data_IF_529740298567
#
_entry.id   IF_529740298567
#
_cell.length_a   1.000
_cell.length_b   1.000
_cell.length_c   1.000
_cell.angle_alpha   90.00
_cell.angle_beta   90.00
_cell.angle_gamma   90.00
#
_symmetry.space_group_name_H-M   'P 1'
#
loop_
_entity.id
_entity.type
_entity.pdbx_description
1 polymer ?
#
# COMPACT_ATOMS: atom_id res chain seq x y z
N UNK A 1 28.50 65.36 -50.13
CA UNK A 1 28.11 64.96 -51.26
C UNK A 1 26.45 64.24 -50.95
N UNK A 2 25.82 65.17 -50.48
CA UNK A 2 24.31 64.53 -50.46
C UNK A 2 23.67 63.41 -49.51
N UNK A 3 22.92 63.49 -48.63
CA UNK A 3 21.89 64.27 -48.00
C UNK A 3 20.95 63.69 -48.25
N UNK A 4 19.74 63.45 -47.06
CA UNK A 4 18.53 62.95 -47.31
C UNK A 4 17.43 62.75 -47.98
N UNK A 5 16.76 61.98 -47.70
CA UNK A 5 15.30 62.13 -46.78
C UNK A 5 14.66 61.36 -46.00
N UNK A 6 14.46 62.04 -45.15
CA UNK A 6 13.19 61.69 -44.01
C UNK A 6 11.79 61.51 -44.13
N UNK A 7 11.13 60.47 -44.03
CA UNK A 7 9.82 60.79 -43.51
C UNK A 7 9.28 59.35 -42.85
N UNK A 8 8.78 59.35 -41.15
CA UNK A 8 7.66 60.25 -40.54
C UNK A 8 7.35 58.88 -39.75
N UNK A 9 7.57 59.39 -38.45
CA UNK A 9 6.71 58.53 -37.44
C UNK A 9 5.06 58.51 -37.37
N UNK A 10 4.53 57.27 -37.76
CA UNK A 10 3.16 57.35 -36.90
C UNK A 10 3.13 56.17 -35.83
N UNK A 11 2.90 56.22 -34.74
CA UNK A 11 2.96 55.85 -33.14
C UNK A 11 1.62 54.61 -33.77
N UNK A 12 1.27 53.95 -33.70
CA UNK A 12 0.11 53.25 -32.87
C UNK A 12 0.37 52.06 -32.35
N UNK A 13 0.47 52.42 -31.09
CA UNK A 13 -0.02 51.64 -29.51
C UNK A 13 -1.15 50.75 -29.81
N UNK A 14 -0.95 49.69 -29.73
CA UNK A 14 -2.07 48.88 -28.99
C UNK A 14 -2.45 47.81 -29.59
N UNK A 15 -1.88 46.24 -29.22
CA UNK A 15 -2.48 45.19 -28.90
C UNK A 15 -1.28 44.34 -28.55
N UNK A 16 -1.25 44.12 -27.02
CA UNK A 16 -0.06 43.08 -26.72
C UNK A 16 -0.80 42.10 -27.10
N UNK A 17 -0.49 41.09 -27.82
CA UNK A 17 -0.40 39.78 -27.70
C UNK A 17 -0.05 39.28 -26.69
N UNK A 18 -0.83 38.69 -25.65
CA UNK A 18 -0.44 37.55 -24.55
C UNK A 18 0.16 36.44 -25.69
N UNK A 19 1.57 36.26 -25.84
CA UNK A 19 2.11 35.18 -26.17
C UNK A 19 1.22 34.06 -25.51
N UNK A 20 0.46 33.39 -25.66
CA UNK A 20 -0.73 32.16 -25.18
C UNK A 20 0.59 31.06 -25.00
N UNK A 21 0.91 31.02 -23.19
CA UNK A 21 1.74 30.03 -22.86
C UNK A 21 1.27 28.84 -23.72
N UNK A 22 2.56 28.57 -24.26
CA UNK A 22 1.84 27.18 -25.30
C UNK A 22 1.94 25.98 -23.68
N UNK A 23 0.39 25.46 -23.60
CA UNK A 23 0.22 24.32 -23.18
C UNK A 23 0.95 23.39 -23.41
N UNK A 24 2.12 23.23 -22.82
CA UNK A 24 2.91 22.13 -22.38
C UNK A 24 2.32 20.60 -21.34
N UNK A 25 1.31 20.27 -21.86
CA UNK A 25 0.15 19.34 -20.99
C UNK A 25 1.37 18.18 -21.99
N UNK A 26 1.84 17.16 -21.26
CA UNK A 26 2.18 15.79 -21.44
C UNK A 26 1.26 14.77 -22.57
N UNK A 27 1.47 14.02 -23.48
CA UNK A 27 0.54 13.66 -24.39
C UNK A 27 -1.00 12.69 -23.81
N UNK A 28 0.07 12.11 -22.66
CA UNK A 28 -0.48 10.88 -21.77
C UNK A 28 -1.69 11.54 -20.81
N UNK A 29 -1.94 13.41 -20.87
CA UNK A 29 -2.38 13.77 -19.50
C UNK A 29 -3.59 14.56 -20.01
N UNK A 30 -4.76 14.42 -19.05
CA UNK A 30 -5.25 15.91 -18.78
C UNK A 30 -5.27 17.02 -17.94
N UNK A 31 -5.32 17.86 -18.63
CA UNK A 31 -4.94 19.11 -17.14
C UNK A 31 -6.60 19.74 -16.50
N UNK A 32 -6.90 19.69 -15.05
CA UNK A 32 -8.45 19.87 -15.15
C UNK A 32 -7.94 21.41 -14.18
N UNK A 33 -8.04 22.10 -14.31
CA UNK A 33 -8.37 23.33 -13.72
C UNK A 33 -9.10 23.87 -13.10
N UNK A 34 -9.21 24.38 -11.62
CA UNK A 34 -10.27 24.29 -11.21
C UNK A 34 -9.74 25.74 -9.89
N UNK A 35 -9.99 27.00 -10.27
CA UNK A 35 -9.41 28.14 -9.87
C UNK A 35 -8.04 28.42 -9.97
N UNK A 36 -7.33 28.25 -8.99
CA UNK A 36 -6.22 28.06 -8.59
C UNK A 36 -5.41 27.18 -8.48
N UNK A 37 -6.15 26.01 -8.78
CA UNK A 37 -5.50 24.84 -8.78
C UNK A 37 -5.27 23.82 -10.34
N UNK A 38 -4.36 23.52 -10.17
CA UNK A 38 -3.95 22.70 -11.55
C UNK A 38 -3.82 21.20 -10.86
N UNK A 39 -4.89 20.44 -11.77
CA UNK A 39 -4.31 19.17 -11.68
C UNK A 39 -4.41 18.26 -12.89
N UNK A 40 -3.06 17.28 -13.06
CA UNK A 40 -3.07 16.66 -13.89
C UNK A 40 -3.14 14.79 -13.84
N UNK A 41 -4.20 14.76 -14.63
CA UNK A 41 -4.89 13.63 -14.29
C UNK A 41 -4.14 12.48 -15.55
N UNK A 42 -3.46 11.46 -15.50
CA UNK A 42 -3.04 10.50 -16.48
C UNK A 42 -3.57 9.86 -16.68
N UNK A 43 -4.35 10.03 -18.01
CA UNK A 43 -5.62 9.29 -19.00
C UNK A 43 -5.64 7.51 -18.34
N UNK A 44 -4.79 6.89 -18.79
CA UNK A 44 -4.34 5.43 -18.80
C UNK A 44 -4.27 5.10 -17.20
N UNK A 45 -3.70 6.07 -16.50
CA UNK A 45 -3.93 5.79 -14.81
C UNK A 45 -4.90 5.60 -14.30
N UNK A 46 -5.72 7.32 -14.72
CA UNK A 46 -7.27 7.00 -13.89
C UNK A 46 -8.36 6.12 -14.76
N UNK A 47 -7.87 5.60 -16.03
CA UNK A 47 -8.52 4.29 -16.78
C UNK A 47 -8.22 3.36 -16.06
N UNK A 48 -7.05 2.71 -15.83
CA UNK A 48 -6.65 1.51 -15.17
C UNK A 48 -7.54 1.58 -13.75
N UNK A 49 -7.76 2.86 -13.00
CA UNK A 49 -8.12 3.00 -11.80
C UNK A 49 -9.49 2.58 -11.80
N UNK A 50 -10.09 3.72 -12.86
CA UNK A 50 -11.70 3.35 -12.82
C UNK A 50 -11.84 1.78 -13.66
N UNK A 51 -11.60 0.96 -13.83
CA UNK A 51 -11.46 -0.30 -14.55
C UNK A 51 -11.73 -1.42 -12.95
N UNK A 52 -10.18 -0.84 -12.51
CA UNK A 52 -10.32 -1.38 -10.90
C UNK A 52 -11.46 -1.37 -10.15
N UNK A 53 -12.00 -0.09 -9.77
CA UNK A 53 -13.23 0.00 -9.18
C UNK A 53 -14.20 -1.25 -9.52
N UNK A 54 -14.99 -1.32 -10.72
CA UNK A 54 -15.77 -2.58 -10.73
C UNK A 54 -15.41 -4.13 -9.94
N UNK A 55 -13.99 -4.58 -10.70
CA UNK A 55 -13.38 -5.57 -10.42
C UNK A 55 -13.39 -5.29 -8.87
N UNK A 56 -12.65 -4.60 -8.09
CA UNK A 56 -12.63 -4.82 -6.58
C UNK A 56 -14.49 -4.57 -5.96
N UNK A 57 -15.48 -4.08 -6.79
CA UNK A 57 -17.04 -4.37 -6.39
C UNK A 57 -17.44 -5.88 -6.34
N UNK A 58 -16.84 -6.38 -7.42
CA UNK A 58 -17.23 -7.99 -7.44
C UNK A 58 -16.71 -8.41 -6.99
N UNK A 59 -15.38 -8.42 -6.31
CA UNK A 59 -14.43 -9.12 -5.72
C UNK A 59 -14.99 -9.50 -4.29
N UNK A 60 -15.72 -8.36 -3.63
CA UNK A 60 -16.47 -7.80 -2.63
C UNK A 60 -17.86 -8.80 -2.25
N UNK A 61 -17.98 -8.31 -3.51
CA UNK A 61 -19.63 -9.44 -3.82
C UNK A 61 -19.03 -10.83 -3.47
N UNK A 62 -18.38 -11.36 -3.71
CA UNK A 62 -17.59 -12.30 -4.25
C UNK A 62 -17.34 -12.73 -2.99
N UNK A 63 -16.84 -11.84 -2.12
CA UNK A 63 -16.25 -12.60 -0.51
C UNK A 63 -17.24 -12.17 0.48
N UNK A 64 -18.41 -11.72 0.28
CA UNK A 64 -19.86 -11.43 1.04
C UNK A 64 -20.34 -12.29 1.43
N UNK A 65 -20.36 -13.20 -0.33
CA UNK A 65 -20.89 -14.60 -0.61
C UNK A 65 -20.16 -15.70 -0.14
N UNK A 66 -19.22 -15.44 -0.28
CA UNK A 66 -18.01 -16.63 0.19
C UNK A 66 -18.41 -17.15 1.94
N UNK A 67 -18.38 -18.48 2.12
CA UNK A 67 -19.19 -18.61 3.48
C UNK A 67 -18.55 -20.29 3.05
N UNK A 68 -18.34 -20.62 4.55
CA UNK A 68 -17.39 -21.74 5.45
C UNK A 68 -19.03 -22.90 5.46
N UNK A 69 -19.96 -21.92 5.80
CA UNK A 69 -20.87 -22.03 7.05
C UNK A 69 -22.02 -22.78 6.03
N UNK A 70 -21.60 -22.63 4.68
CA UNK A 70 -22.89 -23.47 4.11
C UNK A 70 -23.97 -22.15 3.72
N UNK A 71 -24.05 -21.41 4.35
CA UNK A 71 -25.06 -20.29 3.54
C UNK A 71 -25.52 -19.53 2.48
N UNK A 72 -26.59 -19.96 2.33
CA UNK A 72 -27.50 -19.98 0.67
C UNK A 72 -27.41 -18.31 0.58
N UNK A 73 -27.42 -18.04 -0.77
CA UNK A 73 -27.76 -16.90 -1.54
C UNK A 73 -28.88 -15.97 -0.50
N UNK A 74 -30.03 -16.33 -0.59
CA UNK A 74 -31.08 -15.20 -0.24
C UNK A 74 -30.56 -15.64 1.46
N UNK A 75 -30.04 -16.07 2.28
CA UNK A 75 -29.78 -16.14 3.39
C UNK A 75 -28.69 -14.98 3.73
N UNK A 76 -27.92 -15.09 3.08
CA UNK A 76 -26.56 -13.53 3.30
C UNK A 76 -27.28 -12.38 2.63
N UNK A 77 -28.07 -12.43 1.42
CA UNK A 77 -29.15 -11.09 1.18
C UNK A 77 -30.12 -10.61 2.86
N UNK A 78 -30.78 -11.45 2.54
CA UNK A 78 -31.71 -11.27 3.98
C UNK A 78 -30.86 -10.45 5.50
N UNK A 79 -29.42 -11.44 5.82
CA UNK A 79 -28.51 -10.88 6.25
C UNK A 79 -28.00 -9.85 6.26
N UNK A 80 -28.04 -9.39 5.22
CA UNK A 80 -26.76 -7.93 4.70
C UNK A 80 -28.20 -6.64 4.72
N UNK A 81 -29.54 -7.02 4.31
CA UNK A 81 -30.47 -6.15 4.51
C UNK A 81 -31.22 -6.40 5.93
N UNK A 82 -30.83 -7.28 7.18
CA UNK A 82 -31.12 -7.35 8.22
C UNK A 82 -32.91 -7.78 8.24
N UNK A 83 -33.24 -8.41 7.62
CA UNK A 83 -34.71 -8.91 7.51
C UNK A 83 -34.55 -10.13 7.58
N UNK A 84 -33.47 -10.87 7.94
CA UNK A 84 -33.08 -12.27 7.77
C UNK A 84 -33.24 -12.75 9.61
N UNK A 85 -33.03 -14.23 10.00
CA UNK A 85 -32.64 -14.24 11.27
C UNK A 85 -31.90 -14.16 12.31
N UNK A 86 -32.01 -13.17 13.66
CA UNK A 86 -31.00 -12.87 14.60
C UNK A 86 -29.37 -12.85 13.89
N UNK A 87 -29.75 -14.68 14.06
CA UNK A 87 -28.00 -15.07 14.00
C UNK A 87 -27.60 -15.19 12.43
N UNK A 88 -28.35 -15.22 11.51
CA UNK A 88 -27.49 -14.84 10.06
C UNK A 88 -27.41 -12.94 10.11
N UNK A 89 -28.32 -12.28 10.47
CA UNK A 89 -27.84 -10.75 10.46
C UNK A 89 -26.37 -10.68 11.19
N UNK A 90 -26.39 -11.19 12.56
CA UNK A 90 -25.11 -11.28 13.38
C UNK A 90 -23.94 -11.79 11.85
N UNK A 91 -23.95 -13.08 11.77
CA UNK A 91 -22.94 -13.29 11.38
C UNK A 91 -22.88 -12.67 9.63
N UNK A 92 -23.65 -11.80 9.45
CA UNK A 92 -23.31 -10.98 8.06
C UNK A 92 -22.32 -9.85 8.31
N UNK A 93 -23.44 -8.82 9.25
CA UNK A 93 -23.24 -7.40 9.51
C UNK A 93 -21.59 -7.13 10.85
N UNK A 94 -22.22 -8.39 11.38
CA UNK A 94 -21.01 -7.95 12.51
C UNK A 94 -19.68 -9.33 12.14
N UNK A 95 -19.79 -10.57 11.82
CA UNK A 95 -18.41 -10.38 11.69
C UNK A 95 -17.93 -10.68 10.28
N UNK A 96 -18.58 -10.59 8.97
CA UNK A 96 -17.89 -11.02 7.91
C UNK A 96 -17.90 -9.38 7.00
N UNK A 97 -18.89 -8.51 7.17
CA UNK A 97 -18.72 -7.13 6.59
C UNK A 97 -17.18 -6.02 6.94
N UNK A 98 -17.31 -6.16 8.76
CA UNK A 98 -16.27 -5.83 9.15
C UNK A 98 -14.68 -6.38 8.30
N UNK A 99 -14.23 -8.20 8.60
CA UNK A 99 -13.63 -8.63 8.36
C UNK A 99 -13.50 -8.22 6.65
N UNK A 100 -14.70 -7.82 5.85
CA UNK A 100 -13.75 -7.88 4.52
C UNK A 100 -13.69 -6.04 4.16
N UNK A 101 -14.32 -5.23 5.35
CA UNK A 101 -13.90 -3.98 4.91
C UNK A 101 -12.46 -3.89 5.75
N UNK A 102 -11.68 -4.25 6.54
CA UNK A 102 -10.64 -4.60 7.64
C UNK A 102 -9.66 -4.87 6.11
N UNK A 103 -10.20 -6.16 5.59
CA UNK A 103 -9.24 -6.77 4.61
C UNK A 103 -9.11 -5.89 3.10
N UNK A 104 -9.76 -5.28 3.43
CA UNK A 104 -9.77 -4.08 1.70
C UNK A 104 -8.62 -2.97 2.49
N UNK A 105 -9.29 -2.43 3.43
CA UNK A 105 -8.45 -1.33 3.76
C UNK A 105 -6.53 -1.97 4.20
N UNK A 106 -6.12 -3.26 4.69
CA UNK A 106 -5.08 -3.68 4.54
C UNK A 106 -4.99 -3.84 3.29
N UNK A 107 -5.32 -4.46 2.47
CA UNK A 107 -4.60 -4.06 0.72
C UNK A 107 -4.49 -3.27 -0.05
N UNK A 108 -5.25 -2.14 0.64
CA UNK A 108 -4.65 -0.89 0.03
C UNK A 108 -3.41 0.05 0.74
N UNK A 109 -3.61 -0.45 2.09
CA UNK A 109 -2.35 0.14 2.97
C UNK A 109 -0.92 -0.28 2.53
N UNK A 110 -1.18 -2.02 2.30
CA UNK A 110 0.02 -2.88 2.04
C UNK A 110 0.04 -2.51 0.23
N UNK A 111 -0.17 -2.09 -0.70
CA UNK A 111 -0.24 -1.65 -1.90
C UNK A 111 0.51 -0.29 -1.80
N UNK A 112 -0.07 0.45 -1.21
CA UNK A 112 0.59 1.71 -1.17
C UNK A 112 1.80 1.44 -0.40
N UNK A 113 2.03 0.93 0.48
CA UNK A 113 3.42 0.49 1.06
C UNK A 113 4.50 0.36 0.34
N UNK A 114 3.80 -1.24 -0.62
CA UNK A 114 5.01 -1.63 -1.50
C UNK A 114 5.41 -0.57 -2.59
N UNK A 115 3.76 -0.11 -2.93
CA UNK A 115 4.16 1.04 -4.13
C UNK A 115 5.53 2.30 -3.84
N UNK A 116 5.74 2.64 -2.50
CA UNK A 116 6.46 3.75 -2.23
C UNK A 116 7.95 3.07 -1.89
N UNK A 117 7.84 1.74 -1.19
CA UNK A 117 9.09 1.00 -0.80
C UNK A 117 9.84 1.13 -2.13
N UNK A 118 9.32 0.21 -3.47
CA UNK A 118 9.62 -0.12 -4.53
C UNK A 118 10.12 1.32 -5.11
N UNK A 119 9.83 2.21 -5.41
CA UNK A 119 10.16 3.46 -6.06
C UNK A 119 11.18 4.10 -5.25
N UNK A 120 11.06 3.44 -4.16
CA UNK A 120 12.78 4.37 -3.09
C UNK A 120 13.54 3.71 -3.35
N UNK A 121 13.55 2.37 -3.54
CA UNK A 121 14.28 1.35 -3.62
C UNK A 121 14.90 1.14 -5.05
N UNK A 122 14.22 1.73 -5.96
CA UNK A 122 14.38 1.78 -7.86
C UNK A 122 14.44 -0.06 -7.92
N UNK A 123 13.62 -0.80 -7.16
CA UNK A 123 13.55 -2.23 -7.56
C UNK A 123 12.50 -2.40 -7.50
N UNK A 124 11.69 -3.67 -8.18
CA UNK A 124 10.39 -3.87 -7.89
C UNK A 124 10.21 -5.46 -7.05
N UNK A 125 11.28 -5.74 -7.38
CA UNK A 125 11.32 -6.40 -5.95
C UNK A 125 11.10 -6.16 -4.37
N UNK A 126 11.67 -5.02 -4.23
CA UNK A 126 11.49 -4.44 -2.90
C UNK A 126 10.29 -4.25 -1.74
N UNK A 127 9.98 -4.98 -0.97
CA UNK A 127 9.14 -5.14 -0.18
C UNK A 127 9.49 -4.27 1.50
N UNK A 128 8.10 -3.79 1.90
CA UNK A 128 8.64 -2.79 3.23
C UNK A 128 9.29 -3.92 4.21
N UNK A 129 9.01 -5.41 4.43
CA UNK A 129 9.43 -6.37 5.17
C UNK A 129 11.10 -6.01 5.34
N UNK A 130 11.88 -5.79 4.22
CA UNK A 130 13.17 -5.34 4.17
C UNK A 130 13.38 -4.41 5.15
N UNK A 131 12.70 -3.84 5.99
CA UNK A 131 13.02 -2.55 6.69
C UNK A 131 12.53 -3.05 7.91
N UNK A 132 12.26 -4.64 8.38
CA UNK A 132 12.02 -5.39 9.52
C UNK A 132 10.82 -4.75 10.23
N UNK A 133 9.63 -3.92 9.19
CA UNK A 133 8.43 -3.51 9.78
C UNK A 133 7.98 -4.88 10.09
N UNK A 134 7.76 -6.33 9.71
CA UNK A 134 7.10 -7.10 9.83
C UNK A 134 7.38 -7.57 10.89
N UNK A 135 8.79 -8.10 11.11
CA UNK A 135 9.50 -8.40 12.94
C UNK A 135 9.07 -7.23 13.58
N UNK A 136 9.63 -6.21 13.85
CA UNK A 136 9.00 -5.08 14.73
C UNK A 136 7.35 -5.02 15.16
N UNK A 137 6.51 -5.32 14.14
CA UNK A 137 5.27 -5.66 14.49
C UNK A 137 4.73 -6.79 15.42
N UNK A 138 5.76 -7.71 14.72
CA UNK A 138 5.35 -9.24 15.26
C UNK A 138 5.69 -9.12 16.58
N UNK A 139 7.18 -8.38 16.98
CA UNK A 139 7.85 -8.86 18.57
C UNK A 139 7.08 -7.86 18.91
N UNK A 140 6.28 -6.62 18.78
CA UNK A 140 5.75 -5.55 19.81
C UNK A 140 4.20 -6.44 20.55
N UNK A 141 3.99 -6.77 19.44
CA UNK A 141 2.63 -8.12 19.71
C UNK A 141 2.77 -9.10 20.91
N UNK A 142 3.90 -9.73 20.39
CA UNK A 142 4.93 -11.14 21.34
C UNK A 142 5.05 -10.70 22.19
N UNK A 143 6.00 -9.55 22.63
CA UNK A 143 6.26 -8.97 23.90
C UNK A 143 4.95 -8.16 24.85
N UNK A 144 3.81 -7.92 24.03
CA UNK A 144 2.68 -7.62 25.09
C UNK A 144 1.70 -9.12 25.36
N UNK A 145 1.87 -9.78 24.62
CA UNK A 145 1.32 -11.01 24.57
C UNK A 145 1.58 -11.41 26.12
N UNK A 146 3.01 -11.88 25.81
CA UNK A 146 3.57 -12.35 27.11
C UNK A 146 3.91 -11.84 28.42
N UNK A 147 3.37 -10.08 28.45
CA UNK A 147 3.49 -9.20 29.79
C UNK A 147 1.92 -9.15 30.19
N UNK A 148 1.03 -9.50 29.46
CA UNK A 148 -0.11 -9.51 30.15
C UNK A 148 -1.08 -10.89 30.48
N UNK A 149 -1.72 -10.65 31.99
CA UNK A 149 -2.53 -11.99 32.43
C UNK A 149 -4.30 -11.16 31.37
N UNK A 150 -4.47 -10.33 30.69
CA UNK A 150 -5.84 -9.59 30.58
C UNK A 150 -5.72 -9.13 29.30
N UNK A 151 -5.01 -8.70 28.16
CA UNK A 151 -4.67 -8.32 26.89
C UNK A 151 -4.62 -8.86 26.19
N UNK A 152 -5.24 -9.99 25.79
CA UNK A 152 -5.04 -10.93 24.45
C UNK A 152 -5.40 -10.17 23.43
N UNK A 153 -4.05 -9.78 22.04
CA UNK A 153 -4.53 -9.70 21.07
C UNK A 153 -5.55 -8.61 20.12
N UNK A 154 -6.24 -7.77 20.93
CA UNK A 154 -7.18 -6.88 20.08
C UNK A 154 -6.18 -5.36 19.89
N UNK A 155 -4.99 -5.04 20.31
CA UNK A 155 -4.71 -3.71 20.22
C UNK A 155 -3.79 -3.59 19.06
N UNK A 156 -4.75 -2.99 17.73
CA UNK A 156 -3.99 -3.03 16.33
C UNK A 156 -3.27 -2.18 16.12
N UNK A 157 -3.04 -0.99 17.29
CA UNK A 157 -1.86 0.09 17.58
C UNK A 157 -0.73 -0.36 17.64
N UNK A 158 -0.65 -1.32 18.37
CA UNK A 158 0.85 -2.52 18.68
C UNK A 158 1.89 -2.66 18.17
N UNK A 159 0.85 -2.80 16.42
CA UNK A 159 1.40 -2.98 15.28
C UNK A 159 2.32 -2.07 14.44
N UNK A 160 1.52 -0.95 14.12
CA UNK A 160 2.03 0.61 14.13
C UNK A 160 3.14 0.88 14.86
N UNK A 161 3.43 0.87 15.56
CA UNK A 161 4.30 1.42 16.90
C UNK A 161 5.79 0.25 16.64
N UNK A 162 5.31 -1.20 16.86
CA UNK A 162 6.31 -2.19 16.75
C UNK A 162 6.96 -2.18 15.46
N UNK A 163 5.99 -1.47 14.15
CA UNK A 163 6.55 -1.35 12.79
C UNK A 163 7.81 -0.26 12.66
N UNK A 164 7.20 0.80 13.31
CA UNK A 164 7.97 2.13 13.50
C UNK A 164 9.29 2.17 14.22
N UNK A 165 8.91 1.35 15.43
CA UNK A 165 10.40 1.52 16.35
C UNK A 165 11.15 0.43 15.41
N UNK A 166 10.89 -0.63 15.12
CA UNK A 166 12.24 -1.30 14.58
C UNK A 166 12.45 -0.84 13.03
N UNK A 167 11.91 0.03 12.26
CA UNK A 167 12.16 0.72 11.03
C UNK A 167 13.33 1.83 11.24
N UNK A 168 12.70 2.61 12.73
CA UNK A 168 13.57 3.80 13.13
C UNK A 168 15.09 2.82 13.74
N UNK A 169 15.10 2.01 14.47
CA UNK A 169 16.25 1.08 14.42
C UNK A 169 17.25 0.75 13.38
N UNK A 170 16.91 0.21 12.15
CA UNK A 170 17.40 0.18 11.21
C UNK A 170 17.56 1.58 10.48
N UNK A 171 17.02 2.53 10.46
CA UNK A 171 17.65 4.25 10.16
C UNK A 171 18.74 4.14 11.11
N UNK A 172 18.91 4.23 12.11
CA UNK A 172 19.64 4.71 13.08
C UNK A 172 20.55 3.85 12.69
N UNK A 173 20.59 2.58 12.84
CA UNK A 173 21.85 1.52 12.50
C UNK A 173 22.58 1.70 11.41
N UNK A 174 21.62 1.96 10.27
CA UNK A 174 21.95 2.32 8.47
C UNK A 174 23.23 3.35 8.28
N UNK A 175 22.60 4.34 9.50
CA UNK A 175 23.73 5.76 9.41
C UNK A 175 22.70 7.14 9.27
N UNK A 176 21.16 7.16 9.22
CA UNK A 176 20.59 7.45 9.13
C UNK A 176 19.37 7.97 8.05
N UNK A 177 19.02 8.90 7.76
CA UNK A 177 17.59 8.50 7.03
C UNK A 177 18.58 8.98 5.01
N UNK A 178 19.82 9.31 5.06
CA UNK A 178 20.29 9.04 3.58
C UNK A 178 21.14 8.65 3.66
N UNK A 179 21.45 7.17 3.75
CA UNK A 179 22.66 6.25 3.19
C UNK A 179 22.12 5.75 2.38
N UNK A 180 23.18 5.19 1.31
CA UNK A 180 23.02 4.42 0.13
C UNK A 180 22.53 3.09 0.85
N UNK A 181 21.28 3.02 -0.16
CA UNK A 181 19.91 1.95 -0.06
C UNK A 181 20.29 0.73 -0.02
N UNK A 182 21.82 0.15 0.21
CA UNK A 182 22.26 -0.75 0.22
C UNK A 182 22.59 -1.04 1.86
N UNK A 183 23.21 -0.24 2.52
CA UNK A 183 23.27 -0.21 3.97
C UNK A 183 21.89 -0.51 4.74
N UNK A 184 20.82 0.07 4.20
CA UNK A 184 19.59 0.25 4.97
C UNK A 184 19.18 -1.44 5.00
N UNK A 185 18.95 -2.08 3.36
CA UNK A 185 18.74 -3.51 3.26
C UNK A 185 19.62 -4.00 4.26
N UNK A 186 20.99 -4.37 3.94
CA UNK A 186 21.52 -5.04 4.81
C UNK A 186 21.75 -5.14 6.04
N UNK A 187 21.38 -3.53 6.93
CA UNK A 187 21.32 -3.30 8.57
C UNK A 187 19.70 -4.10 8.73
N UNK A 188 18.85 -3.47 8.01
CA UNK A 188 17.30 -4.21 7.45
C UNK A 188 17.17 -5.68 8.25
N UNK A 189 17.96 -6.46 7.12
CA UNK A 189 17.76 -7.74 7.58
C UNK A 189 18.48 -8.47 9.27
N UNK A 190 19.48 -7.59 9.17
CA UNK A 190 20.19 -8.11 10.44
C UNK A 190 19.23 -7.88 11.37
N UNK A 191 18.76 -6.61 11.16
CA UNK A 191 17.47 -6.61 12.67
C UNK A 191 16.20 -7.08 12.66
N UNK A 192 15.86 -7.29 11.64
CA UNK A 192 14.72 -8.31 11.41
C UNK A 192 14.78 -9.72 11.89
N UNK A 193 15.92 -10.09 11.50
CA UNK A 193 16.48 -11.46 12.23
C UNK A 193 16.72 -11.77 13.51
N UNK A 194 17.25 -10.34 14.39
CA UNK A 194 17.46 -10.45 15.85
C UNK A 194 16.07 -10.40 16.43
N UNK A 195 15.24 -9.38 15.60
CA UNK A 195 13.71 -9.09 16.53
C UNK A 195 13.03 -10.33 16.66
N UNK A 196 13.10 -10.82 15.28
CA UNK A 196 12.58 -12.56 15.22
C UNK A 196 12.71 -13.66 16.00
N UNK A 197 14.60 -13.49 15.92
CA UNK A 197 14.91 -14.37 17.01
C UNK A 197 14.23 -13.97 18.42
N UNK A 198 14.29 -12.90 19.15
CA UNK A 198 13.43 -12.32 20.21
C UNK A 198 12.03 -12.80 20.28
N UNK A 199 11.23 -12.85 19.30
CA UNK A 199 9.80 -12.75 19.07
C UNK A 199 9.95 -14.28 19.46
N UNK A 200 10.66 -15.72 18.74
CA UNK A 200 11.03 -16.68 18.45
C UNK A 200 11.31 -17.38 20.18
N UNK A 201 12.39 -16.54 21.31
CA UNK A 201 12.22 -16.72 22.18
C UNK A 201 11.34 -16.60 23.16
N UNK A 202 10.27 -15.71 23.10
CA UNK A 202 9.53 -15.32 23.71
C UNK A 202 8.35 -16.40 23.57
N UNK A 203 8.23 -16.63 22.41
CA UNK A 203 6.83 -17.43 22.05
C UNK A 203 7.18 -19.15 22.46
N UNK A 204 8.78 -18.93 22.61
CA UNK A 204 9.04 -20.45 23.22
C UNK A 204 9.06 -20.79 24.75
N UNK A 205 8.38 -19.49 25.58
CA UNK A 205 8.20 -19.76 27.15
C UNK A 205 6.52 -19.07 26.97
N UNK A 206 5.50 -19.97 26.12
CA UNK A 206 4.36 -19.11 26.33
C UNK A 206 3.39 -20.22 26.82
N UNK A 207 2.34 -20.52 26.96
CA UNK A 207 1.28 -21.45 26.97
C UNK A 207 0.53 -22.02 25.77
N UNK A 208 0.44 -22.96 25.41
CA UNK A 208 -0.26 -23.15 24.22
C UNK A 208 -1.38 -22.84 23.43
N UNK A 209 -2.27 -22.45 24.61
CA UNK A 209 -3.31 -21.38 24.31
C UNK A 209 -3.32 -19.69 23.46
N UNK A 210 -1.68 -19.17 24.27
CA UNK A 210 -1.68 -18.24 23.92
C UNK A 210 -0.65 -18.20 22.42
N UNK A 211 0.28 -19.28 22.80
CA UNK A 211 1.28 -19.35 21.67
C UNK A 211 0.36 -19.62 20.30
N UNK A 212 -0.77 -20.38 20.10
CA UNK A 212 -1.33 -20.84 19.13
C UNK A 212 -2.34 -19.64 18.14
N UNK A 213 -2.70 -18.29 19.14
CA UNK A 213 -3.53 -17.16 19.03
C UNK A 213 -2.08 -16.33 18.38
N UNK A 214 -0.99 -16.17 19.06
CA UNK A 214 -0.02 -15.58 18.42
C UNK A 214 0.47 -16.25 17.13
N UNK A 215 0.74 -17.56 16.71
CA UNK A 215 0.52 -18.39 15.80
C UNK A 215 -0.08 -17.90 14.08
N UNK A 216 -1.36 -17.87 14.61
CA UNK A 216 -2.44 -17.52 13.57
C UNK A 216 -2.46 -16.37 12.99
N UNK A 217 -2.36 -15.40 14.16
CA UNK A 217 -1.55 -13.64 13.96
C UNK A 217 -0.44 -13.83 13.36
N UNK A 218 0.59 -14.05 13.16
CA UNK A 218 1.91 -14.40 12.87
C UNK A 218 1.83 -15.13 11.33
N UNK A 219 0.77 -15.55 10.98
CA UNK A 219 0.65 -16.61 9.51
C UNK A 219 -0.22 -15.20 8.71
N UNK A 220 -0.65 -14.29 9.45
CA UNK A 220 -1.71 -12.92 8.96
C UNK A 220 -2.95 -13.52 8.53
N UNK A 221 -3.80 -13.36 9.19
CA UNK A 221 -5.39 -13.85 9.19
C UNK A 221 -6.48 -12.45 9.73
N UNK A 222 -7.13 -12.19 8.78
CA UNK A 222 -8.25 -11.43 8.74
C UNK A 222 -9.56 -11.97 9.61
N UNK A 223 -9.37 -12.68 10.25
CA UNK A 223 -10.69 -13.53 11.14
C UNK A 223 -10.36 -12.63 12.67
N UNK A 224 -11.48 -12.64 13.49
CA UNK A 224 -12.37 -11.85 14.69
C UNK A 224 -12.10 -10.72 14.32
N UNK A 225 -11.26 -9.83 13.05
CA UNK A 225 -11.71 -8.79 12.65
C UNK A 225 -13.15 -7.85 13.08
N UNK A 226 -13.10 -6.99 13.55
CA UNK A 226 -14.83 -6.21 14.13
C UNK A 226 -14.71 -4.59 13.48
N UNK A 227 -15.49 -4.49 13.74
CA UNK A 227 -15.51 -2.40 13.41
C UNK A 227 -14.98 -1.52 14.21
N UNK A 228 -14.62 -2.09 15.76
CA UNK A 228 -13.60 -1.76 16.88
C UNK A 228 -12.16 -1.73 15.64
N UNK A 229 -11.71 -2.65 15.69
CA UNK A 229 -10.72 -2.37 14.36
C UNK A 229 -10.60 -1.77 12.84
N UNK A 230 -11.54 -1.90 12.38
CA UNK A 230 -11.71 -1.82 10.72
C UNK A 230 -12.33 0.00 10.99
N UNK A 231 -12.72 0.61 11.57
CA UNK A 231 -13.07 2.09 11.28
C UNK A 231 -11.99 2.68 11.73
N UNK A 232 -10.89 2.48 13.08
CA UNK A 232 -9.83 3.28 13.38
C UNK A 232 -8.83 3.05 11.48
N UNK A 233 -8.81 1.69 11.67
CA UNK A 233 -7.67 1.39 10.47
C UNK A 233 -8.33 3.00 9.23
N UNK A 234 -9.48 2.69 9.17
CA UNK A 234 -9.95 3.59 7.76
C UNK A 234 -9.69 4.83 8.05
N UNK A 235 -10.03 5.52 9.55
CA UNK A 235 -9.51 7.07 10.04
C UNK A 235 -8.58 6.97 9.96
N UNK A 236 -7.27 6.41 9.85
CA UNK A 236 -5.47 6.39 9.73
C UNK A 236 -5.53 6.09 8.48
N UNK A 237 -5.90 5.84 7.24
CA UNK A 237 -5.83 5.49 5.96
C UNK A 237 -6.73 6.93 5.36
N UNK A 238 -7.34 7.52 6.18
CA UNK A 238 -7.71 9.02 5.45
C UNK A 238 -6.88 10.03 5.74
N UNK A 239 -5.99 9.53 6.58
CA UNK A 239 -4.64 10.88 6.87
C UNK A 239 -3.84 10.10 6.15
N UNK A 240 -3.27 9.14 5.90
CA UNK A 240 -2.11 8.52 5.16
C UNK A 240 -2.17 8.28 3.39
N UNK A 241 -3.29 7.85 3.00
CA UNK A 241 -3.09 7.69 2.11
C UNK A 241 -3.38 9.34 0.84
N UNK A 242 -4.05 10.24 1.87
CA UNK A 242 -3.46 11.82 0.91
C UNK A 242 -2.20 12.06 0.67
N UNK A 243 -1.54 12.01 2.15
CA UNK A 243 -0.40 12.11 2.25
C UNK A 243 1.08 11.07 1.48
N UNK A 244 0.35 9.85 0.92
CA UNK A 244 0.86 9.10 -0.06
C UNK A 244 1.21 10.03 -1.73
N UNK A 245 -0.36 10.32 -1.66
CA UNK A 245 -0.56 10.39 -3.06
C UNK A 245 0.23 11.67 -3.12
N UNK A 246 0.28 12.97 -2.18
CA UNK A 246 0.99 14.12 -2.43
C UNK A 246 2.52 13.41 -2.17
N UNK A 247 3.45 12.59 -1.76
CA UNK A 247 4.49 12.29 -2.02
C UNK A 247 4.96 11.42 -3.16
N UNK A 248 4.33 10.30 -3.79
CA UNK A 248 3.94 10.19 -4.67
C UNK A 248 4.28 10.78 -6.00
N UNK A 249 3.22 11.92 -5.82
CA UNK A 249 3.94 13.32 -7.13
C UNK A 249 5.35 13.38 -6.77
N UNK A 250 5.64 13.92 -5.97
CA UNK A 250 7.03 14.16 -5.84
C UNK A 250 8.32 13.09 -5.62
N UNK A 251 8.16 12.01 -5.59
CA UNK A 251 8.51 10.71 -5.86
C UNK A 251 8.86 10.73 -7.38
N UNK A 252 8.23 11.43 -8.30
CA UNK A 252 8.69 11.16 -9.55
C UNK A 252 10.32 12.41 -9.45
N UNK A 253 10.46 12.69 -9.10
CA UNK A 253 11.48 13.72 -8.77
C UNK A 253 12.85 12.59 -8.67
N UNK A 254 12.91 11.36 -8.24
CA UNK A 254 13.94 10.49 -8.00
C UNK A 254 14.45 9.80 -9.21
N UNK A 255 13.55 10.16 -10.55
CA UNK A 255 14.45 9.91 -11.82
C UNK A 255 15.75 11.10 -11.89
N UNK A 256 15.90 12.13 -11.43
CA UNK A 256 16.88 12.88 -11.40
C UNK A 256 17.90 13.16 -10.74
N UNK A 257 18.95 13.82 -10.89
CA UNK A 257 20.43 13.66 -10.19
C UNK A 257 20.04 14.12 -8.67
N UNK A 258 20.77 14.48 -7.48
CA UNK A 258 20.45 15.11 -6.85
C UNK A 258 20.45 16.63 -6.58
N UNK A 259 21.36 17.09 -7.83
CA UNK A 259 21.96 18.64 -7.91
C UNK A 259 20.57 18.75 -8.56
N UNK A 260 19.93 18.00 -9.66
CA UNK A 260 18.94 18.68 -10.74
C UNK A 260 17.50 19.06 -9.91
N UNK A 261 17.19 18.22 -8.65
CA UNK A 261 16.52 17.79 -8.01
C UNK A 261 16.15 19.33 -7.00
N UNK A 262 17.90 19.15 -6.18
CA UNK A 262 18.15 20.30 -5.53
C UNK A 262 17.62 22.20 -6.47
N UNK A 263 17.97 22.13 -7.59
CA UNK A 263 17.31 23.25 -8.65
C UNK A 263 15.80 23.38 -8.53
N UNK A 264 15.11 21.98 -8.76
CA UNK A 264 13.66 22.18 -8.39
C UNK A 264 12.91 22.53 -7.36
N UNK A 265 13.82 22.95 -6.38
CA UNK A 265 13.74 23.30 -4.98
C UNK A 265 13.06 22.12 -3.73
N UNK A 266 13.71 20.79 -4.90
CA UNK A 266 13.39 19.43 -3.49
C UNK A 266 14.40 18.94 -2.82
N UNK A 267 14.63 18.56 -1.82
CA UNK A 267 15.38 17.97 -0.84
C UNK A 267 15.46 16.27 -0.85
N UNK A 268 15.92 15.75 -1.56
CA UNK A 268 15.82 13.95 -2.01
C UNK A 268 15.87 13.30 -0.69
N UNK A 269 16.79 13.84 0.11
CA UNK A 269 16.49 12.96 1.47
C UNK A 269 15.52 13.34 2.24
N UNK A 270 15.15 14.16 2.60
CA UNK A 270 13.98 14.67 3.43
C UNK A 270 12.48 13.72 2.33
N UNK A 271 12.36 13.50 1.00
CA UNK A 271 11.48 12.95 0.49
C UNK A 271 11.74 11.64 0.60
N UNK A 272 13.09 11.31 0.40
CA UNK A 272 12.86 9.66 0.87
C UNK A 272 12.44 9.53 2.12
N UNK A 273 13.45 10.34 2.98
CA UNK A 273 12.46 10.13 4.52
C UNK A 273 11.31 10.44 4.92
N UNK A 274 10.61 10.94 4.43
CA UNK A 274 9.08 11.13 4.22
C UNK A 274 8.45 9.67 3.75
N UNK A 275 9.02 9.53 2.43
CA UNK A 275 8.50 8.59 1.39
C UNK A 275 8.73 6.71 2.53
N UNK A 276 9.53 6.66 3.18
CA UNK A 276 10.32 5.66 4.03
C UNK A 276 9.27 5.62 5.57
N UNK A 277 8.94 6.62 5.83
CA UNK A 277 7.96 6.81 6.97
C UNK A 277 6.39 6.24 7.19
N UNK A 278 6.41 6.84 5.64
CA UNK A 278 4.67 6.91 5.52
C UNK A 278 4.75 5.28 4.81
N UNK A 279 5.91 4.89 4.27
CA UNK A 279 5.60 3.13 4.01
C UNK A 279 5.78 1.97 5.45
N UNK A 280 6.76 2.63 5.96
CA UNK A 280 6.96 1.95 7.55
C UNK A 280 4.96 2.13 8.16
N UNK A 281 4.57 3.28 8.50
CA UNK A 281 3.63 3.64 8.78
C UNK A 281 2.08 2.63 7.95
N UNK A 282 2.36 2.81 6.74
CA UNK A 282 0.89 1.84 6.02
C UNK A 282 1.06 0.75 6.50
N UNK A 283 2.37 0.00 6.20
CA UNK A 283 2.75 -1.63 6.30
C UNK A 283 2.71 -1.75 8.19
N UNK A 284 2.99 -1.25 8.83
CA UNK A 284 2.62 -1.16 10.41
C UNK A 284 1.22 -1.25 10.68
N UNK A 285 0.84 -0.08 9.99
CA UNK A 285 -1.07 -0.12 10.65
C UNK A 285 -1.61 -1.63 9.48
N UNK A 286 -1.21 -1.84 8.24
CA UNK A 286 -2.02 -3.03 7.92
C UNK A 286 -1.53 -4.42 8.42
N UNK A 287 0.28 -4.67 8.92
CA UNK A 287 0.00 -5.68 10.37
C UNK A 287 -0.40 -5.97 10.70
N UNK A 288 -0.70 -4.88 12.05
CA UNK A 288 -1.21 -4.12 13.09
C UNK A 288 -2.63 -5.13 12.95
N UNK A 289 -3.19 -4.83 12.04
CA UNK A 289 -4.40 -5.53 12.01
C UNK A 289 -4.62 -6.92 10.98
N UNK A 290 -4.21 -6.80 9.85
CA UNK A 290 -4.25 -8.23 9.20
C UNK A 290 -3.23 -9.16 9.58
N UNK A 291 -2.05 -9.17 10.33
CA UNK A 291 -0.92 -9.87 10.60
C UNK A 291 0.38 -9.69 9.11
N UNK A 292 1.35 -10.13 9.53
CA UNK A 292 2.40 -10.32 8.40
C UNK A 292 1.50 -11.30 6.93
N UNK A 293 1.12 -9.90 6.31
CA UNK A 293 0.38 -11.01 5.10
C UNK A 293 1.57 -10.71 3.79
N UNK A 294 2.13 -11.70 3.72
CA UNK A 294 3.41 -11.49 2.12
C UNK A 294 2.54 -11.56 1.02
N UNK A 295 3.56 -11.01 0.28
CA UNK A 295 3.44 -10.77 -1.54
C UNK A 295 2.72 -9.78 -1.90
N UNK A 296 1.60 -9.41 -0.93
CA UNK A 296 0.72 -8.30 -1.98
C UNK A 296 1.66 -7.32 -1.96
N UNK A 297 2.39 -6.79 -1.15
CA UNK A 297 2.82 -5.79 -1.02
C UNK A 297 3.73 -5.75 -2.13
N UNK A 298 4.47 -6.73 -2.71
CA UNK A 298 5.26 -6.52 -4.13
C UNK A 298 4.21 -6.54 -5.16
N UNK A 299 3.36 -7.83 -5.17
CA UNK A 299 2.69 -7.87 -6.55
C UNK A 299 1.28 -6.58 -6.68
N UNK A 300 1.15 -5.91 -5.82
CA UNK A 300 -0.13 -4.83 -6.12
C UNK A 300 0.48 -3.79 -6.97
N UNK A 301 1.45 -3.08 -6.31
CA UNK A 301 2.22 -1.89 -7.37
C UNK A 301 2.77 -2.42 -9.14
N UNK A 302 3.20 -3.26 -9.18
CA UNK A 302 3.80 -4.31 -9.96
C UNK A 302 2.63 -4.51 -10.98
N UNK A 303 1.29 -5.09 -10.58
CA UNK A 303 0.02 -4.54 -11.50
C UNK A 303 -0.44 -3.54 -12.09
N UNK A 304 -0.60 -2.65 -10.57
CA UNK A 304 -0.62 -1.35 -11.29
C UNK A 304 -0.12 -0.66 -11.62
N UNK A 305 1.41 -1.25 -11.78
CA UNK A 305 2.17 -0.17 -13.10
C UNK A 305 1.94 -1.07 -14.57
N UNK A 306 1.70 -1.81 -14.24
CA UNK A 306 1.66 -2.85 -15.74
C UNK A 306 0.37 -1.87 -16.43
N UNK A 307 -0.99 -1.90 -15.33
CA UNK A 307 -2.28 -1.22 -16.09
C UNK A 307 -2.17 -0.17 -16.06
N UNK A 308 -1.04 1.04 -15.58
CA UNK A 308 -0.80 2.17 -15.59
C UNK A 308 -0.07 3.09 -16.54
N UNK A 309 0.77 2.28 -17.09
CA UNK A 309 1.86 2.77 -17.49
C UNK A 309 3.12 2.84 -16.75
N UNK A 310 4.48 2.58 -17.46
CA UNK A 310 5.54 3.23 -16.97
C UNK A 310 5.94 4.76 -16.71
N UNK A 311 4.90 5.55 -16.97
CA UNK A 311 5.53 6.82 -16.73
C UNK A 311 5.36 7.74 -14.97
N UNK A 312 4.71 6.82 -14.15
CA UNK A 312 4.70 7.93 -12.86
C UNK A 312 4.57 6.66 -11.77
N UNK A 313 4.20 7.09 -10.77
CA UNK A 313 4.62 6.48 -9.13
C UNK A 313 2.66 6.11 -9.16
N UNK A 314 2.22 4.41 -9.50
CA UNK A 314 0.78 4.11 -9.59
C UNK A 314 0.53 4.08 -7.72
N UNK A 315 0.10 5.03 -7.52
CA UNK A 315 -0.26 4.95 -5.64
C UNK A 315 -1.44 4.32 -5.73
N UNK A 316 -2.50 4.86 -6.50
CA UNK A 316 -3.67 4.82 -6.32
C UNK A 316 -4.45 3.54 -6.58
N UNK A 317 -3.33 2.97 -8.06
CA UNK A 317 -3.94 1.45 -8.64
C UNK A 317 -2.98 0.39 -7.66
N UNK A 318 -1.78 0.63 -6.97
CA UNK A 318 -1.68 0.06 -5.98
C UNK A 318 -2.53 -0.53 -4.84
N UNK A 319 -3.04 0.55 -4.67
CA UNK A 319 -3.75 0.65 -3.36
C UNK A 319 -5.17 -0.38 -3.94
N UNK A 320 -5.98 -0.13 -4.86
CA UNK A 320 -6.84 -0.78 -5.62
C UNK A 320 -6.62 -2.38 -5.79
N UNK A 321 -5.58 -2.17 -6.45
CA UNK A 321 -4.89 -3.84 -6.72
C UNK A 321 -4.66 -4.14 -5.53
N UNK A 322 -4.31 -4.03 -4.55
CA UNK A 322 -3.70 -4.49 -3.35
C UNK A 322 -5.21 -4.78 -2.50
N UNK A 323 -6.16 -3.93 -2.41
CA UNK A 323 -7.33 -4.15 -2.08
C UNK A 323 -8.34 -5.74 -2.72
N UNK A 324 -8.27 -5.28 -3.84
CA UNK A 324 -8.64 -6.53 -4.90
C UNK A 324 -7.63 -7.98 -4.85
N UNK A 325 -6.40 -7.85 -4.43
CA UNK A 325 -5.84 -9.39 -4.13
C UNK A 325 -6.21 -9.69 -2.70
N UNK A 326 -6.46 -8.63 -1.39
CA UNK A 326 -6.96 -9.60 -0.23
C UNK A 326 -8.07 -10.13 -0.57
N UNK A 327 -9.28 -9.08 -0.96
CA UNK A 327 -10.21 -9.34 -1.18
C UNK A 327 -10.44 -11.23 -1.60
N UNK A 328 -10.03 -11.26 -2.74
CA UNK A 328 -9.64 -12.21 -3.87
C UNK A 328 -9.22 -13.29 -2.69
N UNK A 329 -7.99 -13.27 -2.11
CA UNK A 329 -7.28 -14.53 -1.02
C UNK A 329 -8.08 -14.49 -0.08
N UNK A 330 -8.68 -13.53 0.70
CA UNK A 330 -10.03 -14.00 1.84
C UNK A 330 -10.56 -14.67 1.08
N UNK A 331 -11.49 -14.20 0.25
CA UNK A 331 -12.62 -15.01 -0.37
C UNK A 331 -12.13 -16.85 -1.04
N UNK A 332 -11.22 -16.62 -1.39
CA UNK A 332 -10.50 -18.21 -1.76
C UNK A 332 -10.35 -18.91 -0.29
N UNK A 333 -9.75 -18.16 0.85
CA UNK A 333 -9.51 -18.78 1.86
C UNK A 333 -10.81 -19.47 2.68
N UNK A 334 -11.83 -19.02 1.92
CA UNK A 334 -13.03 -19.17 3.12
C UNK A 334 -13.81 -20.54 2.10
N UNK A 335 -13.73 -20.54 0.92
CA UNK A 335 -14.29 -21.21 0.09
C UNK A 335 -13.26 -23.19 -0.20
N UNK A 336 -12.00 -22.77 -0.32
CA UNK A 336 -10.83 -23.51 -0.68
C UNK A 336 -10.79 -24.85 -0.05
N UNK A 337 -11.05 -25.12 1.55
CA UNK A 337 -10.88 -26.13 2.42
C UNK A 337 -12.41 -25.74 3.16
N UNK A 338 -12.26 -26.98 3.52
CA UNK A 338 -13.55 -27.06 5.03
C UNK A 338 -12.80 -26.02 6.52
N UNK A 339 -12.03 -25.79 6.43
CA UNK A 339 -11.02 -24.95 7.63
C UNK A 339 -10.90 -23.98 6.99
N UNK A 340 -11.19 -22.71 7.78
CA UNK A 340 -11.01 -21.28 6.56
C UNK A 340 -9.52 -20.72 6.92
N UNK A 341 -8.90 -21.22 5.64
CA UNK A 341 -7.29 -20.88 5.33
C UNK A 341 -7.14 -19.14 5.71
N UNK A 342 -6.23 -19.10 6.69
CA UNK A 342 -5.42 -17.34 6.81
C UNK A 342 -4.95 -16.46 5.93
N UNK A 343 -5.48 -15.60 5.55
CA UNK A 343 -5.11 -14.91 4.09
C UNK A 343 -3.98 -15.04 3.84
N UNK A 344 -3.07 -14.55 4.74
CA UNK A 344 -1.38 -14.97 4.49
C UNK A 344 -0.88 -16.34 4.04
N UNK A 345 -1.53 -17.13 4.09
CA UNK A 345 -1.16 -18.76 3.73
C UNK A 345 -1.60 -18.76 2.11
N UNK A 346 -2.75 -18.18 1.74
CA UNK A 346 -3.13 -18.02 0.32
C UNK A 346 -2.60 -17.10 -0.19
N UNK A 347 -1.93 -15.86 0.40
CA UNK A 347 -1.40 -15.05 -0.53
C UNK A 347 0.16 -15.46 -0.50
N UNK A 348 0.82 -16.51 0.24
CA UNK A 348 2.00 -17.11 -0.14
C UNK A 348 2.01 -18.11 -1.22
N UNK A 349 0.98 -18.82 -1.44
CA UNK A 349 0.78 -19.74 -2.46
C UNK A 349 0.79 -19.12 -3.67
N UNK A 350 -0.02 -18.07 -3.73
CA UNK A 350 -0.12 -17.28 -5.17
C UNK A 350 0.87 -16.44 -5.44
N UNK A 351 1.78 -15.90 -4.57
CA UNK A 351 2.79 -15.28 -4.75
C UNK A 351 4.50 -16.38 -5.35
N UNK A 352 4.58 -17.36 -5.41
CA UNK A 352 4.99 -18.21 -6.03
C UNK A 352 5.28 -18.23 -7.56
N UNK A 353 3.95 -18.57 -7.92
CA UNK A 353 3.41 -18.48 -9.71
C UNK A 353 3.53 -17.17 -9.84
N UNK A 354 3.39 -16.16 -9.38
CA UNK A 354 3.06 -14.69 -9.78
C UNK A 354 4.91 -14.20 -9.69
N UNK A 355 5.83 -14.77 -8.69
CA UNK A 355 7.37 -14.41 -8.95
C UNK A 355 7.54 -14.71 -10.19
N UNK A 356 7.80 -16.34 -10.47
CA UNK A 356 7.76 -17.06 -11.67
C UNK A 356 7.40 -16.34 -13.30
N UNK A 357 6.20 -15.86 -12.87
CA UNK A 357 5.73 -14.93 -14.48
C UNK A 357 6.10 -14.01 -14.51
N UNK A 358 6.41 -13.00 -13.45
CA UNK A 358 7.36 -12.10 -13.33
C UNK A 358 8.63 -12.10 -14.06
N UNK A 359 9.18 -13.46 -13.49
CA UNK A 359 10.80 -13.36 -13.87
C UNK A 359 10.88 -14.27 -15.68
N UNK A 360 9.58 -15.06 -15.86
CA UNK A 360 9.80 -15.40 -16.81
C UNK A 360 9.39 -14.28 -18.10
N UNK A 361 8.68 -13.47 -17.67
CA UNK A 361 8.13 -12.41 -18.61
C UNK A 361 9.30 -11.11 -19.68
N UNK A 362 9.77 -11.01 -20.71
CA UNK A 362 10.79 -10.18 -20.78
C UNK A 362 10.66 -8.37 -20.06
N UNK A 363 11.18 -8.15 -19.93
CA UNK A 363 11.04 -6.60 -19.98
C UNK A 363 11.27 -6.03 -21.11
N UNK A 364 9.75 -5.61 -21.18
CA UNK A 364 9.43 -4.52 -22.61
C UNK A 364 10.54 -3.22 -22.10
N UNK A 365 11.19 -2.89 -21.89
CA UNK A 365 12.20 -1.50 -21.46
C UNK A 365 13.21 -1.48 -22.24
N UNK A 366 13.66 -3.31 -22.14
CA UNK A 366 15.40 -3.38 -23.00
C UNK A 366 15.00 -4.40 -24.13
N UNK A 367 15.03 -3.31 -25.11
CA UNK A 367 15.03 -4.22 -26.29
C UNK A 367 16.04 -5.50 -26.97
N UNK A 368 16.97 -5.89 -25.82
CA UNK A 368 17.08 -7.21 -26.02
C UNK A 368 16.79 -8.72 -26.11
N UNK A 369 15.90 -9.16 -27.06
CA UNK A 369 15.79 -10.43 -27.27
C UNK A 369 17.25 -11.72 -26.76
#
# INVERSE_FOLDING_TARGET
MTDLKAAGRTSTAGSGAHTGAADVTPPDSTVLRGGTLSWLLPRRSALAAALLVPVLVVLTALAVMASSTGMSLPETVSGLLGTGDPGTVMIVRDFRLPRIFAGLMVGAALGIAGCLTQTLAGNRLATPDLVGVNDGATAAVVAVAAGSTTAVVGNWWLGPIGAVAAAAIVVLCAGGAGSAGYRVLVTGIGVSTFIGAVGDLIMSRENDNTAGGVFLWAVGSLNGRDWGVGTPLALVLLVLVPLALAVGHRLQLLRFDDDMAASLGVDLRRLRAGALALAVALAGTAVGVGGPIAFVALAAPVLAQRLAGPTRVPITGSALTGAALIAAADALGRVAAPVELPVGVVTSVLGGPFLLWVLFRPDRATGKA
#
